data_IF_040270818247
#
_entry.id   IF_040270818247
#
_cell.length_a   1.000
_cell.length_b   1.000
_cell.length_c   1.000
_cell.angle_alpha   90.00
_cell.angle_beta   90.00
_cell.angle_gamma   90.00
#
_symmetry.space_group_name_H-M   'P 1'
#
loop_
_entity.id
_entity.type
_entity.pdbx_description
1 polymer ?
#
# COMPACT_ATOMS: atom_id res chain seq x y z
N UNK A 1 1.54 -0.11 -22.44
CA UNK A 1 2.61 1.06 -22.60
C UNK A 1 2.32 2.19 -21.96
N UNK A 2 0.86 3.16 -21.41
CA UNK A 2 0.90 3.65 -20.18
C UNK A 2 1.38 3.11 -19.28
N UNK A 3 0.65 2.01 -18.86
CA UNK A 3 0.77 1.23 -17.55
C UNK A 3 2.54 1.24 -17.06
N UNK A 4 2.92 1.25 -18.06
CA UNK A 4 4.63 0.64 -17.95
C UNK A 4 5.19 1.62 -17.31
N UNK A 5 5.10 2.38 -18.10
CA UNK A 5 5.35 4.10 -17.81
C UNK A 5 5.43 4.83 -16.97
N UNK A 6 3.60 4.42 -16.24
CA UNK A 6 3.13 5.11 -14.98
C UNK A 6 4.01 4.27 -13.53
N UNK A 7 4.10 2.81 -14.15
CA UNK A 7 4.90 1.98 -12.75
C UNK A 7 6.39 2.42 -12.99
N UNK A 8 6.55 2.85 -14.02
CA UNK A 8 8.11 3.12 -13.85
C UNK A 8 8.78 4.67 -13.20
N UNK A 9 7.79 5.58 -13.69
CA UNK A 9 7.81 7.08 -12.90
C UNK A 9 7.34 7.11 -11.14
N UNK A 10 6.63 5.83 -11.12
CA UNK A 10 6.24 5.60 -9.32
C UNK A 10 7.92 4.72 -8.65
N UNK A 11 7.94 4.00 -9.35
CA UNK A 11 9.15 3.43 -9.13
C UNK A 11 10.64 3.81 -9.05
N UNK A 12 10.58 4.80 -10.26
CA UNK A 12 11.91 6.06 -9.78
C UNK A 12 11.30 6.95 -9.04
N UNK A 13 10.29 7.50 -8.55
CA UNK A 13 10.04 8.69 -7.97
C UNK A 13 10.04 7.72 -6.24
N UNK A 14 9.56 6.84 -6.24
CA UNK A 14 10.39 6.01 -4.66
C UNK A 14 11.57 5.70 -4.58
N UNK A 15 12.07 5.54 -5.86
CA UNK A 15 13.79 5.64 -5.95
C UNK A 15 14.80 6.53 -5.12
N UNK A 16 13.68 7.66 -5.48
CA UNK A 16 14.36 9.00 -5.37
C UNK A 16 14.23 9.36 -3.82
N UNK A 17 13.07 9.46 -3.62
CA UNK A 17 12.20 9.43 -2.61
C UNK A 17 12.84 8.82 -1.35
N UNK A 18 13.33 7.52 -1.09
CA UNK A 18 14.35 6.67 -0.54
C UNK A 18 15.68 7.04 -0.48
N UNK A 19 16.42 7.27 -1.27
CA UNK A 19 17.51 7.25 -2.01
C UNK A 19 18.29 8.63 -1.45
N UNK A 20 17.76 10.06 -1.70
CA UNK A 20 18.19 10.95 -1.68
C UNK A 20 19.12 11.57 -2.48
N UNK A 21 19.69 10.76 -3.57
CA UNK A 21 20.74 11.26 -4.39
C UNK A 21 20.11 11.63 -5.65
N UNK A 22 20.34 13.33 -5.78
CA UNK A 22 20.55 14.16 -6.46
C UNK A 22 21.40 14.61 -7.51
N UNK A 23 22.63 14.75 -7.07
CA UNK A 23 23.86 15.19 -8.08
C UNK A 23 24.80 14.27 -8.36
N UNK A 24 24.32 12.89 -8.37
CA UNK A 24 25.41 11.94 -8.77
C UNK A 24 24.62 11.15 -10.11
N UNK A 25 25.30 12.24 -11.28
CA UNK A 25 24.67 11.43 -12.59
C UNK A 25 24.81 10.06 -12.97
N UNK A 26 25.65 9.22 -12.15
CA UNK A 26 26.03 7.78 -12.91
C UNK A 26 25.12 7.19 -11.67
N UNK A 27 24.90 8.11 -10.26
CA UNK A 27 23.87 7.27 -9.83
C UNK A 27 22.57 7.11 -9.84
N UNK A 28 21.84 8.14 -10.81
CA UNK A 28 20.97 8.40 -11.02
C UNK A 28 20.73 7.72 -12.77
N UNK A 29 21.65 7.47 -13.52
CA UNK A 29 21.46 6.61 -14.81
C UNK A 29 21.57 5.12 -13.85
N UNK A 30 22.08 4.59 -12.80
CA UNK A 30 21.83 3.48 -12.58
C UNK A 30 20.36 3.05 -11.73
N UNK A 31 20.33 4.08 -11.11
CA UNK A 31 18.55 4.40 -10.70
C UNK A 31 17.22 4.16 -11.82
N UNK A 32 17.63 5.11 -12.95
CA UNK A 32 16.81 4.97 -13.86
C UNK A 32 16.76 3.69 -14.57
N UNK A 33 17.88 2.84 -14.88
CA UNK A 33 17.64 2.03 -15.67
C UNK A 33 17.58 0.65 -14.75
N UNK A 34 17.83 0.55 -13.67
CA UNK A 34 17.24 -0.82 -12.61
C UNK A 34 15.71 -0.20 -12.46
N UNK A 35 15.07 0.67 -12.26
CA UNK A 35 13.74 0.64 -12.82
C UNK A 35 13.51 0.08 -13.63
N UNK A 36 13.81 0.80 -15.02
CA UNK A 36 13.41 0.14 -16.08
C UNK A 36 13.66 -1.57 -15.90
N UNK A 37 14.33 -2.30 -15.70
CA UNK A 37 14.38 -3.83 -15.66
C UNK A 37 13.65 -4.40 -14.64
N UNK A 38 13.29 -3.55 -13.48
CA UNK A 38 11.95 -4.05 -12.25
C UNK A 38 10.59 -3.88 -13.89
N UNK A 39 10.37 -2.38 -14.36
CA UNK A 39 9.01 -2.76 -15.30
C UNK A 39 9.20 -3.57 -16.20
N UNK A 40 10.24 -3.97 -16.77
CA UNK A 40 10.46 -4.86 -17.92
C UNK A 40 10.16 -6.40 -17.27
N UNK A 41 10.45 -6.56 -16.07
CA UNK A 41 10.52 -7.98 -15.63
C UNK A 41 8.95 -7.97 -14.96
N UNK A 42 8.54 -6.95 -14.42
CA UNK A 42 7.14 -7.22 -14.29
C UNK A 42 6.02 -7.31 -15.48
N UNK A 43 6.51 -6.60 -16.55
CA UNK A 43 5.64 -6.71 -17.80
C UNK A 43 5.49 -8.28 -18.28
N UNK A 44 7.10 -8.94 -17.93
CA UNK A 44 7.13 -10.35 -18.28
C UNK A 44 6.33 -11.37 -17.84
N UNK A 45 6.43 -10.70 -16.13
CA UNK A 45 5.17 -11.77 -15.73
C UNK A 45 3.71 -11.38 -15.97
N UNK A 46 3.51 -10.62 -15.71
CA UNK A 46 1.88 -9.82 -16.29
C UNK A 46 1.14 -10.52 -17.50
N UNK A 47 2.08 -10.71 -18.57
CA UNK A 47 2.08 -11.30 -19.91
C UNK A 47 1.95 -12.33 -19.77
N UNK A 48 2.18 -13.31 -18.72
CA UNK A 48 2.06 -14.80 -18.33
C UNK A 48 1.02 -15.45 -17.59
N UNK A 49 0.48 -14.46 -16.67
CA UNK A 49 -0.54 -14.69 -16.00
C UNK A 49 -1.47 -13.39 -16.23
N UNK A 50 -2.43 -13.59 -17.07
CA UNK A 50 -3.16 -12.25 -17.37
C UNK A 50 -5.24 -12.36 -16.07
N UNK A 51 -4.68 -13.50 -15.07
CA UNK A 51 -5.94 -13.11 -13.94
C UNK A 51 -5.62 -12.19 -13.03
N UNK A 52 -4.35 -11.77 -12.84
CA UNK A 52 -4.64 -10.18 -12.16
C UNK A 52 -5.14 -8.95 -12.95
N UNK A 53 -6.23 -9.11 -12.40
CA UNK A 53 -6.69 -7.54 -12.68
C UNK A 53 -6.35 -6.59 -12.24
N UNK A 54 -5.88 -5.64 -13.39
CA UNK A 54 -5.34 -4.27 -13.10
C UNK A 54 -6.14 -3.86 -12.37
N UNK A 55 -5.36 -3.23 -10.89
CA UNK A 55 -5.74 -2.46 -9.89
C UNK A 55 -5.77 -1.29 -10.49
N UNK A 56 -6.92 -0.64 -10.91
CA UNK A 56 -7.02 0.68 -10.89
C UNK A 56 -7.37 1.58 -10.08
N UNK A 57 -6.18 1.55 -9.39
CA UNK A 57 -6.18 2.49 -8.46
C UNK A 57 -7.25 4.07 -8.60
N UNK A 58 -8.62 3.91 -8.38
CA UNK A 58 -9.62 4.58 -8.65
C UNK A 58 -8.98 6.07 -7.55
N UNK A 59 -7.80 6.70 -7.13
CA UNK A 59 -7.30 7.50 -6.65
C UNK A 59 -8.49 8.71 -7.07
N UNK A 60 -9.31 8.97 -6.18
CA UNK A 60 -10.30 9.41 -6.02
C UNK A 60 -10.57 10.05 -4.46
N UNK A 61 -10.71 11.83 -4.60
CA UNK A 61 -10.57 12.45 -3.32
C UNK A 61 -11.08 11.27 -2.23
N UNK A 62 -12.13 10.69 -2.50
CA UNK A 62 -12.50 9.83 -1.37
C UNK A 62 -11.34 9.18 -0.74
N UNK A 63 -10.54 8.85 -1.20
CA UNK A 63 -9.22 8.01 -0.83
C UNK A 63 -8.46 8.58 0.32
N UNK A 64 -8.36 10.24 -0.57
CA UNK A 64 -7.05 11.19 0.48
C UNK A 64 -7.86 11.62 1.88
N UNK A 65 -9.49 11.24 1.69
CA UNK A 65 -9.97 12.06 3.05
C UNK A 65 -9.97 10.20 3.76
N UNK A 66 -10.13 9.75 3.21
CA UNK A 66 -10.04 8.21 4.03
C UNK A 66 -8.73 8.05 4.93
N UNK A 67 -7.45 8.55 4.49
CA UNK A 67 -6.43 8.31 4.88
C UNK A 67 -6.21 8.90 6.70
N UNK A 68 -6.24 10.36 6.09
CA UNK A 68 -7.33 11.20 7.79
C UNK A 68 -7.75 10.52 8.77
N UNK A 69 -8.78 10.04 8.40
CA UNK A 69 -9.76 9.56 9.48
C UNK A 69 -8.97 8.10 9.49
N UNK A 70 -8.58 7.24 8.63
CA UNK A 70 -8.01 6.06 9.11
C UNK A 70 -6.96 5.98 10.55
N UNK A 71 -5.86 7.03 10.26
CA UNK A 71 -4.87 7.30 11.16
C UNK A 71 -5.60 7.92 12.23
N UNK A 72 -6.84 8.37 12.46
CA UNK A 72 -7.48 8.87 13.66
C UNK A 72 -8.07 7.49 14.33
N UNK A 73 -8.66 6.67 13.68
CA UNK A 73 -8.83 5.28 14.07
C UNK A 73 -7.75 4.37 14.68
N UNK A 74 -6.76 4.69 13.98
CA UNK A 74 -5.80 3.88 14.66
C UNK A 74 -4.88 4.21 15.77
N UNK A 75 -5.24 5.90 15.85
CA UNK A 75 -4.78 6.36 17.21
C UNK A 75 -5.71 5.87 18.25
N UNK A 76 -7.07 6.02 18.23
CA UNK A 76 -8.35 5.82 19.03
C UNK A 76 -7.73 4.41 19.68
N UNK A 77 -7.60 3.48 18.58
CA UNK A 77 -7.52 1.99 19.25
C UNK A 77 -6.50 1.68 20.17
N UNK A 78 -5.05 2.04 19.56
CA UNK A 78 -4.11 1.78 20.28
C UNK A 78 -4.61 2.72 21.74
N UNK A 79 -5.06 4.32 21.69
CA UNK A 79 -5.38 4.22 23.32
C UNK A 79 -5.90 3.40 24.22
N UNK A 80 -7.03 2.91 23.34
CA UNK A 80 -7.83 1.23 24.01
C UNK A 80 -7.29 0.78 24.49
N UNK A 81 -6.56 0.41 23.41
CA UNK A 81 -5.43 -0.65 24.13
C UNK A 81 -4.56 -0.46 24.98
N UNK A 82 -3.77 0.56 25.41
CA UNK A 82 -3.07 0.98 26.17
C UNK A 82 -3.28 1.49 27.55
N UNK A 83 -4.98 1.58 27.72
CA UNK A 83 -5.72 1.51 28.76
C UNK A 83 -6.00 0.74 29.03
N UNK A 84 -6.36 -0.77 28.43
CA UNK A 84 -6.76 -2.01 29.27
C UNK A 84 -5.45 -2.16 29.19
N UNK A 85 -4.34 -2.14 29.34
CA UNK A 85 -2.92 -2.74 29.51
C UNK A 85 -2.61 -1.86 30.79
N UNK A 86 -2.64 -0.75 31.20
CA UNK A 86 -2.53 0.20 31.84
C UNK A 86 -3.27 -0.47 33.12
N UNK A 87 -4.50 -0.79 32.54
CA UNK A 87 -5.33 -1.38 34.26
C UNK A 87 -5.16 -3.06 34.91
N UNK A 88 -4.71 -2.50 36.42
CA UNK A 88 -4.65 -4.13 36.94
C UNK A 88 -4.82 -4.90 36.55
N UNK A 89 -6.60 -4.51 36.40
CA UNK A 89 -7.35 -6.16 36.12
C UNK A 89 -7.07 -6.45 35.15
N UNK A 90 -6.49 -6.19 34.02
CA UNK A 90 -6.51 -6.48 32.73
C UNK A 90 -8.49 -7.17 31.69
N UNK A 91 -9.05 -5.92 32.12
CA UNK A 91 -10.48 -6.31 31.09
C UNK A 91 -10.24 -6.86 30.04
N UNK A 92 -10.17 -8.07 29.53
CA UNK A 92 -10.17 -8.47 28.19
C UNK A 92 -10.95 -9.80 28.01
N UNK A 93 -11.79 -9.91 27.28
CA UNK A 93 -12.97 -11.01 27.39
C UNK A 93 -12.79 -11.20 25.68
N UNK A 94 -11.56 -12.42 25.40
CA UNK A 94 -11.54 -13.08 24.06
C UNK A 94 -12.63 -13.62 23.52
N UNK A 95 -13.02 -12.93 22.17
CA UNK A 95 -14.14 -13.49 21.73
C UNK A 95 -13.85 -14.06 19.63
N UNK A 96 -14.53 -15.25 19.55
CA UNK A 96 -14.28 -15.12 18.02
C UNK A 96 -16.24 -14.50 17.79
N UNK A 97 -15.93 -13.74 16.68
CA UNK A 97 -17.06 -13.31 15.66
C UNK A 97 -16.55 -14.00 14.35
N UNK A 98 -17.82 -14.27 13.67
CA UNK A 98 -17.39 -14.33 11.91
C UNK A 98 -18.34 -13.22 11.24
N UNK A 99 -17.67 -12.19 10.53
CA UNK A 99 -17.99 -11.56 9.87
C UNK A 99 -18.60 -11.94 8.57
N UNK A 100 -19.57 -11.43 7.72
CA UNK A 100 -19.60 -11.03 6.49
C UNK A 100 -19.52 -9.86 5.73
N UNK A 101 -18.22 -10.18 4.71
CA UNK A 101 -17.23 -8.38 4.43
C UNK A 101 -18.64 -7.98 2.96
N UNK A 102 -18.86 -7.13 2.97
CA UNK A 102 -19.74 -6.39 2.08
C UNK A 102 -18.65 -6.52 0.61
N UNK A 103 -17.45 -6.00 0.86
CA UNK A 103 -16.77 -5.72 -0.53
C UNK A 103 -16.89 -6.57 -0.94
N UNK A 104 -17.19 -6.05 -2.88
CA UNK A 104 -17.46 -6.95 -3.76
C UNK A 104 -16.26 -7.49 -4.74
N UNK A 105 -14.94 -6.66 -4.67
CA UNK A 105 -13.86 -6.23 -4.76
C UNK A 105 -12.54 -7.23 -4.50
N UNK A 106 -11.63 -8.26 -5.05
CA UNK A 106 -10.73 -9.08 -3.61
C UNK A 106 -9.88 -8.29 -2.88
N UNK A 107 -9.61 -6.98 -4.21
CA UNK A 107 -8.41 -5.85 -3.11
C UNK A 107 -9.25 -4.71 -2.10
N UNK A 108 -10.36 -4.71 -2.82
CA UNK A 108 -11.64 -3.82 -1.05
C UNK A 108 -11.68 -5.18 0.07
N UNK A 109 -11.60 -6.38 -0.37
CA UNK A 109 -11.89 -7.46 0.75
C UNK A 109 -10.17 -7.54 1.60
N UNK A 110 -9.29 -7.46 1.13
CA UNK A 110 -7.64 -7.04 1.37
C UNK A 110 -7.55 -6.40 2.48
N UNK A 111 -8.11 -4.93 1.77
CA UNK A 111 -7.97 -3.47 2.26
C UNK A 111 -8.96 -3.58 3.73
N UNK A 112 -10.11 -4.22 3.80
CA UNK A 112 -11.02 -4.47 4.86
C UNK A 112 -10.60 -5.37 5.95
N UNK A 113 -9.97 -6.07 5.51
CA UNK A 113 -9.20 -7.29 6.59
C UNK A 113 -7.50 -6.79 7.69
N UNK A 114 -7.18 -5.69 6.88
CA UNK A 114 -5.87 -4.75 7.15
C UNK A 114 -6.06 -3.50 7.73
#
# INVERSE_FOLDING_TARGET
MLHALSLWLFCFGLWLLLSGFFDNSLLLSFGALSCALVVFVAWRVETIDPEEQPLHPRFGPQLLLYWPWLLWQVVLANVDVAKRILDPKLPIDPTMIELKPSQRSDLARVIYAN
#
